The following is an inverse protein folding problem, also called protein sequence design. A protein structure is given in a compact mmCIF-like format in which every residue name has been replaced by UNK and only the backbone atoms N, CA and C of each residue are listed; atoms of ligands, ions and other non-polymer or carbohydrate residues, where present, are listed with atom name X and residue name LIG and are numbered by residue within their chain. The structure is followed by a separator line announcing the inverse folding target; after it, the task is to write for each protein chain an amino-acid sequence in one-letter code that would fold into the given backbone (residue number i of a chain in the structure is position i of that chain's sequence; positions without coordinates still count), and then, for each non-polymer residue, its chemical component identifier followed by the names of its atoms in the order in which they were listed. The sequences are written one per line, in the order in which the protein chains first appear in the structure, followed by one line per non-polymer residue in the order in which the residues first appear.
data_IF_785570227660
#
_entry.id   IF_785570227660
#
_cell.length_a   1.000
_cell.length_b   1.000
_cell.length_c   1.000
_cell.angle_alpha   90.00
_cell.angle_beta   90.00
_cell.angle_gamma   90.00
#
_symmetry.space_group_name_H-M   'P 1'
#
loop_
_entity.id
_entity.type
_entity.pdbx_description
1 polymer ?
#
# COMPACT_ATOMS: atom_id res chain seq x y z
N UNK A 1 15.79 6.28 -12.30
CA UNK A 1 16.16 5.36 -13.52
C UNK A 1 15.49 4.21 -13.05
N UNK A 2 14.22 3.36 -13.49
CA UNK A 2 13.56 2.27 -13.28
C UNK A 2 14.37 1.03 -13.77
N UNK A 3 15.37 0.21 -13.12
CA UNK A 3 16.52 -1.23 -13.38
C UNK A 3 15.22 -2.12 -13.55
N UNK A 4 14.01 -1.84 -14.72
CA UNK A 4 13.65 -3.32 -14.88
C UNK A 4 14.09 -4.39 -15.41
N UNK A 5 13.74 -5.60 -15.19
CA UNK A 5 14.86 -6.61 -15.84
C UNK A 5 13.62 -7.93 -16.04
N UNK A 6 14.09 -8.45 -17.48
CA UNK A 6 12.48 -9.58 -17.52
C UNK A 6 13.37 -11.12 -18.24
N UNK A 7 12.92 -11.91 -18.35
CA UNK A 7 13.44 -13.45 -18.64
C UNK A 7 13.21 -13.30 -20.15
N UNK A 8 13.66 -14.23 -20.95
CA UNK A 8 13.09 -14.27 -22.09
C UNK A 8 12.18 -15.35 -22.04
N UNK A 9 12.01 -16.39 -21.09
CA UNK A 9 10.36 -16.76 -21.15
C UNK A 9 9.54 -16.00 -21.16
N UNK A 10 9.28 -15.01 -19.86
CA UNK A 10 8.62 -13.41 -20.27
C UNK A 10 8.75 -13.29 -21.38
N UNK A 11 9.03 -12.82 -22.19
CA UNK A 11 9.00 -12.22 -23.70
C UNK A 11 8.60 -13.15 -24.26
N UNK A 12 8.59 -14.59 -24.71
CA UNK A 12 8.61 -15.72 -25.30
C UNK A 12 6.21 -15.61 -25.02
N UNK A 13 6.42 -15.32 -23.98
CA UNK A 13 5.05 -15.42 -23.37
C UNK A 13 3.97 -14.47 -23.77
N UNK A 14 4.68 -13.35 -24.44
CA UNK A 14 3.95 -12.27 -24.74
C UNK A 14 3.82 -12.32 -26.68
N UNK A 15 1.71 -12.62 -25.95
CA UNK A 15 1.79 -13.57 -27.71
C UNK A 15 2.16 -12.61 -28.73
N UNK A 16 2.04 -11.15 -28.68
CA UNK A 16 2.42 -10.20 -29.77
C UNK A 16 4.19 -10.09 -30.03
N UNK A 17 4.72 -11.13 -29.14
CA UNK A 17 6.06 -11.59 -29.77
C UNK A 17 5.96 -12.68 -30.42
N UNK A 18 6.22 -12.85 -31.31
CA UNK A 18 5.77 -14.34 -32.27
C UNK A 18 7.12 -14.41 -32.73
N UNK A 19 8.08 -15.05 -31.78
CA UNK A 19 9.31 -15.11 -31.80
C UNK A 19 9.66 -16.39 -30.70
N UNK A 20 10.55 -17.55 -31.06
CA UNK A 20 11.17 -18.40 -30.55
C UNK A 20 12.48 -17.93 -29.60
N UNK A 21 12.36 -18.40 -28.60
CA UNK A 21 13.65 -18.34 -27.20
C UNK A 21 14.93 -18.07 -28.27
N UNK A 22 14.79 -19.30 -29.21
CA UNK A 22 16.27 -19.26 -29.99
C UNK A 22 16.69 -17.97 -30.76
N UNK A 23 15.37 -17.25 -31.53
CA UNK A 23 15.92 -15.77 -32.04
C UNK A 23 15.82 -14.63 -30.94
N UNK A 24 15.47 -14.95 -29.97
CA UNK A 24 15.72 -14.09 -28.59
C UNK A 24 16.85 -14.30 -28.23
N UNK A 25 17.13 -15.23 -28.30
CA UNK A 25 18.74 -15.60 -27.96
C UNK A 25 19.74 -14.92 -29.02
N UNK A 26 19.72 -14.60 -30.26
CA UNK A 26 20.39 -14.46 -31.39
C UNK A 26 20.18 -13.28 -31.21
N UNK A 27 18.92 -11.84 -31.01
CA UNK A 27 19.03 -10.79 -31.08
C UNK A 27 20.13 -10.63 -29.83
N UNK A 28 19.80 -11.07 -28.93
CA UNK A 28 20.24 -10.69 -27.31
C UNK A 28 21.87 -10.53 -27.73
N UNK A 29 22.60 -11.90 -28.41
CA UNK A 29 24.08 -11.54 -28.84
C UNK A 29 24.24 -10.46 -29.98
N UNK A 30 23.21 -10.46 -30.61
CA UNK A 30 23.54 -9.36 -32.20
C UNK A 30 23.59 -8.06 -31.45
N UNK A 31 22.73 -7.73 -30.43
CA UNK A 31 22.31 -6.41 -30.21
C UNK A 31 23.29 -6.19 -28.92
N UNK A 32 23.72 -6.75 -27.86
CA UNK A 32 24.67 -6.64 -27.13
C UNK A 32 24.14 -6.58 -25.75
N UNK A 33 22.71 -6.98 -25.58
CA UNK A 33 21.81 -7.33 -24.61
C UNK A 33 21.95 -6.98 -23.19
N UNK A 34 22.14 -6.16 -22.16
CA UNK A 34 22.64 -5.95 -21.06
C UNK A 34 21.93 -7.44 -20.11
N UNK A 35 22.60 -8.40 -19.64
CA UNK A 35 21.78 -9.56 -18.67
C UNK A 35 22.76 -9.24 -17.18
N UNK A 36 21.90 -9.86 -16.13
CA UNK A 36 22.11 -10.43 -15.01
C UNK A 36 21.81 -11.83 -14.54
N UNK A 37 22.50 -12.20 -13.83
CA UNK A 37 22.26 -14.06 -13.43
C UNK A 37 21.26 -13.22 -12.49
N UNK A 38 20.15 -14.58 -12.12
CA UNK A 38 19.41 -13.97 -11.09
C UNK A 38 19.55 -14.93 -10.01
N UNK A 39 19.95 -14.65 -8.67
CA UNK A 39 20.70 -15.03 -7.18
C UNK A 39 19.51 -15.85 -6.74
N UNK A 40 19.75 -17.10 -6.17
CA UNK A 40 18.95 -17.74 -5.24
C UNK A 40 17.77 -18.97 -6.44
N UNK A 41 17.84 -19.38 -7.85
CA UNK A 41 16.68 -20.11 -8.37
C UNK A 41 17.75 -21.34 -8.05
N UNK A 42 17.19 -22.69 -8.36
CA UNK A 42 17.50 -23.95 -8.65
C UNK A 42 17.95 -23.75 -9.83
N UNK A 43 19.09 -23.64 -10.57
CA UNK A 43 18.90 -23.38 -11.93
C UNK A 43 20.04 -22.28 -12.00
N UNK A 44 20.73 -21.76 -13.21
CA UNK A 44 20.91 -20.45 -13.88
C UNK A 44 19.72 -20.17 -14.75
N UNK A 45 19.47 -18.81 -14.46
CA UNK A 45 17.98 -17.85 -15.32
C UNK A 45 19.39 -16.66 -15.11
N UNK A 46 18.76 -16.24 -16.86
CA UNK A 46 19.39 -14.88 -16.92
C UNK A 46 18.60 -13.94 -16.93
N UNK A 47 18.31 -12.78 -16.84
CA UNK A 47 17.73 -11.92 -16.91
C UNK A 47 18.31 -10.73 -17.61
N UNK A 48 17.38 -9.85 -18.62
CA UNK A 48 17.59 -8.93 -19.79
C UNK A 48 17.22 -7.88 -19.02
N UNK A 49 18.12 -6.30 -19.32
CA UNK A 49 17.77 -5.23 -19.11
C UNK A 49 16.25 -4.47 -20.11
N UNK A 50 15.24 -4.44 -19.78
CA UNK A 50 14.25 -3.91 -20.62
C UNK A 50 14.72 -2.50 -21.47
N UNK A 51 15.98 -1.70 -20.64
CA UNK A 51 16.71 -0.77 -21.44
C UNK A 51 17.32 -1.00 -22.53
N UNK A 52 17.74 -2.02 -22.72
CA UNK A 52 19.05 -2.95 -24.01
C UNK A 52 18.07 -3.53 -24.70
N UNK A 53 16.80 -3.92 -24.71
CA UNK A 53 16.15 -4.24 -25.55
C UNK A 53 15.30 -3.27 -27.17
N UNK A 54 15.11 -3.94 -28.55
CA UNK A 54 14.57 -2.86 -29.45
C UNK A 54 13.71 -2.20 -28.85
N UNK A 55 13.23 -1.85 -29.09
CA UNK A 55 11.87 -0.48 -29.50
C UNK A 55 10.41 -1.53 -29.58
N UNK A 56 10.49 -2.16 -30.63
CA UNK A 56 9.58 -3.39 -30.90
C UNK A 56 8.87 -3.96 -29.66
N UNK A 57 9.99 -4.53 -29.41
CA UNK A 57 10.10 -5.72 -27.92
C UNK A 57 9.97 -4.91 -26.53
N UNK A 58 10.29 -3.40 -26.41
CA UNK A 58 9.87 -2.33 -25.31
C UNK A 58 7.78 -2.20 -25.29
N UNK A 59 7.81 -1.61 -26.32
CA UNK A 59 6.42 -1.41 -26.75
C UNK A 59 5.42 -2.64 -26.56
N UNK A 60 5.71 -3.32 -26.74
CA UNK A 60 4.84 -4.50 -26.47
C UNK A 60 4.90 -5.72 -25.22
N UNK A 61 6.11 -5.36 -24.54
CA UNK A 61 5.92 -5.52 -23.02
C UNK A 61 5.43 -4.54 -22.32
N UNK A 62 5.57 -3.26 -22.61
CA UNK A 62 5.10 -2.42 -21.95
C UNK A 62 3.11 -1.74 -22.06
N UNK A 63 2.98 -2.53 -23.42
CA UNK A 63 1.76 -2.30 -23.44
C UNK A 63 1.27 -3.83 -23.02
N UNK A 64 1.63 -4.74 -22.63
CA UNK A 64 0.86 -6.14 -22.37
C UNK A 64 1.04 -5.98 -20.80
N UNK A 65 2.03 -4.79 -20.62
CA UNK A 65 1.74 -4.57 -18.72
C UNK A 65 1.02 -3.84 -18.36
N UNK A 66 0.29 -3.00 -19.45
CA UNK A 66 -0.67 -2.17 -19.32
C UNK A 66 -1.84 -2.79 -19.51
N UNK A 67 -2.16 -3.11 -20.33
CA UNK A 67 -3.12 -4.45 -20.62
C UNK A 67 -3.39 -5.12 -19.30
N UNK A 68 -2.48 -5.71 -18.50
CA UNK A 68 -2.27 -6.76 -17.40
C UNK A 68 -2.94 -5.40 -16.01
N UNK A 69 -2.68 -4.29 -15.93
CA UNK A 69 -2.72 -3.55 -15.52
C UNK A 69 -4.70 -2.92 -15.17
N UNK A 70 -4.91 -2.80 -16.87
CA UNK A 70 -6.31 -2.51 -17.14
C UNK A 70 -6.80 -3.38 -16.66
N UNK A 71 -6.59 -4.91 -16.91
CA UNK A 71 -7.86 -6.11 -16.78
C UNK A 71 -7.64 -6.59 -15.84
N UNK A 72 -6.83 -6.17 -14.71
CA UNK A 72 -6.74 -6.24 -13.18
C UNK A 72 -8.35 -5.43 -12.72
N UNK A 73 -8.61 -4.71 -13.02
CA UNK A 73 -10.13 -3.96 -12.94
C UNK A 73 -11.66 -4.58 -13.21
N UNK A 74 -11.93 -6.00 -14.11
CA UNK A 74 -12.93 -6.43 -14.26
C UNK A 74 -12.64 -7.69 -14.50
N UNK A 75 -11.98 -8.44 -12.91
CA UNK A 75 -11.92 -9.65 -12.75
C UNK A 75 -12.69 -9.70 -11.63
N UNK A 76 -13.91 -10.32 -11.52
CA UNK A 76 -14.76 -10.38 -10.29
C UNK A 76 -14.32 -11.39 -9.29
N UNK A 77 -13.76 -11.05 -8.47
CA UNK A 77 -12.99 -11.99 -7.20
C UNK A 77 -13.89 -12.83 -6.37
N UNK A 78 -13.85 -14.27 -7.32
CA UNK A 78 -14.72 -15.01 -6.63
C UNK A 78 -13.91 -14.74 -5.11
N UNK A 79 -15.22 -15.17 -4.11
CA UNK A 79 -14.58 -15.19 -2.51
C UNK A 79 -13.25 -15.57 -2.03
N UNK A 80 -12.15 -16.03 -2.39
CA UNK A 80 -11.23 -16.46 -1.88
C UNK A 80 -11.61 -16.71 -0.36
N UNK A 81 -11.79 -17.53 0.42
CA UNK A 81 -11.53 -17.82 1.73
C UNK A 81 -10.22 -17.76 2.12
N UNK A 82 -9.36 -17.32 2.23
CA UNK A 82 -7.64 -17.00 3.10
C UNK A 82 -8.33 -16.74 4.55
N UNK A 83 -8.44 -18.22 5.46
CA UNK A 83 -8.26 -18.49 6.51
C UNK A 83 -7.06 -17.94 7.33
N UNK A 84 -6.60 -16.90 6.60
CA UNK A 84 -5.78 -15.96 7.50
C UNK A 84 -6.24 -14.42 8.63
N UNK A 85 -6.41 -15.02 9.37
CA UNK A 85 -6.79 -13.70 10.62
C UNK A 85 -5.34 -12.83 10.29
N UNK A 86 -5.85 -11.86 9.75
CA UNK A 86 -5.60 -10.65 9.47
C UNK A 86 -5.41 -9.98 10.59
N UNK A 87 -4.40 -9.49 11.12
CA UNK A 87 -4.32 -8.47 12.49
C UNK A 87 -4.33 -7.10 12.08
N UNK A 88 -4.89 -6.69 12.83
CA UNK A 88 -4.87 -4.71 12.69
C UNK A 88 -3.82 -4.62 11.95
N UNK A 89 -2.68 -4.97 12.43
CA UNK A 89 -1.34 -4.50 12.50
C UNK A 89 -1.01 -4.68 10.70
N UNK A 90 -1.30 -5.60 10.04
CA UNK A 90 -1.44 -6.16 8.56
C UNK A 90 -2.10 -5.31 7.88
N UNK A 91 -3.03 -4.98 8.18
CA UNK A 91 -4.26 -4.23 7.52
C UNK A 91 -3.43 -2.97 7.63
N UNK A 92 -2.77 -2.15 8.78
CA UNK A 92 -2.55 -0.80 8.25
C UNK A 92 -1.11 -0.42 7.37
N UNK A 93 -0.94 -1.57 7.54
CA UNK A 93 0.69 -1.73 6.50
C UNK A 93 -0.13 -1.93 4.84
N UNK A 94 -0.92 -2.34 4.76
CA UNK A 94 -1.95 -2.61 3.43
C UNK A 94 -2.48 -1.12 3.17
N UNK A 95 -2.53 -0.24 3.60
CA UNK A 95 -3.81 0.72 3.82
C UNK A 95 -2.65 1.72 3.64
N UNK A 96 -1.24 1.53 4.00
CA UNK A 96 -0.02 2.68 3.60
C UNK A 96 0.16 2.54 2.67
N UNK A 97 0.68 1.01 2.17
CA UNK A 97 0.86 1.11 0.23
C UNK A 97 0.06 1.14 -0.65
N UNK A 98 -1.26 1.29 -0.33
CA UNK A 98 -2.73 1.54 -1.20
C UNK A 98 -3.15 2.40 -1.11
N UNK A 99 -3.23 4.24 -1.51
CA UNK A 99 -4.34 4.78 -1.02
C UNK A 99 -5.51 4.98 -1.44
N UNK A 100 -5.99 4.01 -3.15
CA UNK A 100 -7.41 3.48 -3.28
C UNK A 100 -7.82 2.46 -2.27
N UNK A 101 -7.12 1.74 -1.24
CA UNK A 101 -7.81 1.14 -0.51
C UNK A 101 -8.16 1.68 0.61
N UNK A 102 -7.43 3.12 1.42
CA UNK A 102 -7.77 3.73 2.36
C UNK A 102 -8.64 4.70 1.90
N UNK A 103 -8.77 4.82 0.98
CA UNK A 103 -10.19 5.74 0.03
C UNK A 103 -11.49 5.07 0.09
N UNK A 104 -11.56 3.77 -0.10
CA UNK A 104 -12.79 2.81 -0.33
C UNK A 104 -13.23 2.55 1.25
N UNK A 105 -12.03 2.49 2.04
CA UNK A 105 -12.58 2.42 3.46
C UNK A 105 -13.13 3.36 4.04
N UNK A 106 -12.31 4.69 3.84
CA UNK A 106 -13.25 6.13 4.50
C UNK A 106 -14.69 6.38 3.83
N UNK A 107 -14.81 5.71 2.25
CA UNK A 107 -16.15 5.90 1.79
C UNK A 107 -17.60 5.01 2.55
N UNK A 108 -16.57 3.73 2.94
CA UNK A 108 -17.63 3.03 3.99
C UNK A 108 -18.09 3.59 5.60
N UNK A 109 -17.08 4.11 6.23
CA UNK A 109 -17.27 5.02 7.12
C UNK A 109 -18.64 5.71 7.35
N UNK A 110 -19.66 5.79 8.20
CA UNK A 110 -20.52 6.64 8.04
C UNK A 110 -19.94 7.97 8.82
N UNK A 111 -20.74 9.32 8.98
CA UNK A 111 -20.06 10.33 9.63
C UNK A 111 -20.16 10.47 10.98
N UNK A 112 -20.79 9.66 11.51
CA UNK A 112 -20.97 9.42 12.74
C UNK A 112 -19.30 8.45 13.46
N UNK A 113 -19.27 7.71 12.87
CA UNK A 113 -17.87 7.11 12.96
C UNK A 113 -16.63 8.10 12.18
N UNK A 114 -16.49 8.86 11.59
CA UNK A 114 -15.41 9.41 11.15
C UNK A 114 -15.53 10.54 12.47
N UNK A 115 -16.64 11.08 13.11
CA UNK A 115 -16.61 12.03 13.78
C UNK A 115 -16.00 11.70 15.56
N UNK A 116 -16.13 9.98 15.45
CA UNK A 116 -15.70 9.19 16.74
C UNK A 116 -14.17 9.34 16.81
N UNK A 117 -13.74 8.82 15.60
CA UNK A 117 -12.45 8.93 15.48
C UNK A 117 -11.79 10.20 15.26
N UNK A 118 -12.08 11.28 14.50
CA UNK A 118 -11.65 12.58 14.67
C UNK A 118 -11.57 13.03 16.35
N UNK A 119 -12.63 13.01 17.09
CA UNK A 119 -12.16 13.10 18.65
C UNK A 119 -11.52 12.42 19.45
N UNK A 120 -11.40 11.29 19.04
CA UNK A 120 -10.40 10.35 19.89
C UNK A 120 -8.65 10.67 19.14
N UNK A 121 -9.20 10.93 18.17
CA UNK A 121 -7.40 11.65 17.45
C UNK A 121 -6.98 12.89 17.76
N UNK A 122 -8.19 13.98 18.18
CA UNK A 122 -8.14 15.29 19.17
C UNK A 122 -7.23 14.81 20.35
N UNK A 123 -8.19 14.02 21.44
CA UNK A 123 -8.22 13.51 22.76
C UNK A 123 -6.13 12.93 22.50
N UNK A 124 -6.14 12.21 21.81
CA UNK A 124 -4.61 11.23 21.63
C UNK A 124 -3.51 12.77 21.36
N UNK A 125 -3.72 13.62 20.49
CA UNK A 125 -3.03 14.79 20.09
C UNK A 125 -2.93 15.80 21.28
N UNK A 126 -3.86 15.61 22.30
CA UNK A 126 -3.66 16.70 23.29
C UNK A 126 -2.81 15.77 24.71
N UNK A 127 -3.32 14.65 24.73
CA UNK A 127 -2.18 13.91 25.54
C UNK A 127 -0.21 13.62 25.03
N UNK A 128 -0.19 13.90 23.81
CA UNK A 128 0.82 13.99 23.00
C UNK A 128 1.32 15.71 23.66
N UNK A 129 0.34 16.44 23.04
CA UNK A 129 0.78 18.27 23.53
C UNK A 129 0.91 17.84 25.13
N UNK A 130 0.46 17.31 25.88
CA UNK A 130 1.00 17.89 27.14
C UNK A 130 1.89 16.58 27.71
N UNK A 131 2.23 16.19 26.88
CA UNK A 131 3.47 15.13 27.32
C UNK A 131 4.92 16.19 26.48
N UNK A 132 4.78 16.57 25.78
CA UNK A 132 5.68 17.33 25.13
C UNK A 132 5.80 18.51 25.22
N UNK A 133 5.04 19.27 26.04
CA UNK A 133 5.30 20.55 26.23
C UNK A 133 4.69 21.14 27.52
N UNK A 134 4.39 20.21 28.34
CA UNK A 134 3.93 20.03 29.59
C UNK A 134 5.11 19.14 30.52
N UNK A 135 5.38 18.31 30.27
CA UNK A 135 6.08 17.84 30.79
C UNK A 135 5.80 16.46 31.21
N UNK A 136 4.97 16.46 31.18
CA UNK A 136 3.52 15.27 31.79
C UNK A 136 4.21 13.91 31.63
N UNK A 137 3.81 12.94 32.40
CA UNK A 137 3.74 11.44 31.81
C UNK A 137 2.52 10.91 31.42
N UNK A 138 2.66 9.78 30.68
CA UNK A 138 1.76 9.51 29.75
C UNK A 138 0.55 9.28 30.66
N UNK A 139 0.40 8.54 31.54
CA UNK A 139 -0.79 8.53 32.81
C UNK A 139 -1.01 9.75 32.93
N UNK A 140 -0.23 10.59 33.79
CA UNK A 140 -0.29 11.85 34.06
C UNK A 140 -1.22 12.52 33.21
N UNK A 141 -0.94 12.68 31.84
CA UNK A 141 -1.51 13.71 30.73
C UNK A 141 -3.09 13.08 30.68
N UNK A 142 -3.16 11.72 30.90
CA UNK A 142 -4.64 11.18 30.02
C UNK A 142 -5.58 11.20 31.62
N UNK A 143 -4.66 11.25 32.87
CA UNK A 143 -5.56 11.35 34.38
C UNK A 143 -6.07 12.97 34.03
N UNK A 144 -5.27 13.68 33.99
CA UNK A 144 -5.28 15.33 33.93
C UNK A 144 -6.59 15.55 32.83
N UNK A 145 -6.67 15.18 31.35
CA UNK A 145 -8.27 15.21 30.56
C UNK A 145 -9.31 14.97 31.26
N UNK A 146 -9.26 12.84 31.70
CA UNK A 146 -10.02 13.00 32.14
C UNK A 146 -10.59 13.55 33.50
N UNK A 147 -10.32 13.76 34.33
CA UNK A 147 -10.35 14.80 35.55
C UNK A 147 -11.06 15.96 35.00
N UNK A 148 -10.22 16.93 34.13
CA UNK A 148 -10.62 17.89 33.38
C UNK A 148 -12.12 17.72 32.57
N UNK A 149 -12.13 16.89 32.32
CA UNK A 149 -13.76 16.40 31.52
C UNK A 149 -14.79 16.03 32.13
N UNK A 150 -14.93 15.86 33.41
CA UNK A 150 -15.40 15.44 34.49
C UNK A 150 -15.52 16.54 35.36
N UNK A 151 -15.22 17.78 34.95
CA UNK A 151 -15.06 19.06 36.06
C UNK A 151 -15.38 20.11 35.12
N UNK A 152 -15.75 20.10 33.96
CA UNK A 152 -15.87 21.03 32.61
C UNK A 152 -14.33 21.78 33.09
N UNK A 153 -13.72 21.80 33.30
CA UNK A 153 -12.46 22.28 33.30
C UNK A 153 -11.10 21.84 31.99
N UNK A 154 -12.07 21.97 31.31
CA UNK A 154 -10.89 21.65 29.58
C UNK A 154 -11.50 22.69 28.86
N UNK A 155 -10.78 22.96 27.99
CA UNK A 155 -11.07 23.76 26.17
C UNK A 155 -12.53 23.17 25.98
N UNK A 156 -13.41 23.90 25.50
CA UNK A 156 -14.37 23.68 25.08
C UNK A 156 -14.48 22.48 24.08
N UNK A 157 -13.56 22.83 22.67
CA UNK A 157 -13.27 21.48 22.33
C UNK A 157 -12.77 20.64 22.62
N UNK A 158 -12.23 20.32 23.50
CA UNK A 158 -11.29 19.05 23.93
C UNK A 158 -12.86 18.39 25.13
N UNK A 159 -13.34 19.65 25.53
CA UNK A 159 -15.26 19.04 25.95
C UNK A 159 -15.69 18.10 24.73
N UNK A 160 -16.02 18.69 23.86
CA UNK A 160 -16.82 18.14 22.63
C UNK A 160 -16.28 16.84 22.56
N UNK A 161 -14.85 16.85 22.10
CA UNK A 161 -14.59 15.62 21.55
C UNK A 161 -14.20 14.67 22.80
N UNK A 162 -14.18 15.11 24.31
CA UNK A 162 -14.48 13.93 25.01
C UNK A 162 -16.18 13.16 25.29
N UNK A 163 -17.06 14.17 24.74
CA UNK A 163 -18.10 13.84 24.57
C UNK A 163 -18.63 13.01 23.44
N UNK A 164 -17.60 13.33 22.29
CA UNK A 164 -17.99 12.67 20.93
C UNK A 164 -17.68 11.37 20.84
N UNK A 165 -15.85 11.23 21.50
CA UNK A 165 -15.64 10.08 21.61
C UNK A 165 -15.82 8.89 22.49
N UNK A 166 -16.69 9.75 23.47
CA UNK A 166 -17.70 8.44 24.29
C UNK A 166 -18.74 7.93 23.79
N UNK A 167 -19.51 8.51 23.17
CA UNK A 167 -21.02 8.44 22.11
C UNK A 167 -20.84 7.29 21.89
N UNK A 168 -21.72 5.93 22.94
CA UNK A 168 -21.86 4.36 22.43
C UNK A 168 -22.63 4.14 21.14
N UNK A 169 -23.11 5.15 20.52
CA UNK A 169 -23.74 4.82 19.27
C UNK A 169 -22.83 5.27 17.95
N UNK A 170 -22.09 3.93 17.33
CA UNK A 170 -21.95 4.17 16.03
C UNK A 170 -21.48 2.56 15.59
#
# INVERSE_FOLDING_TARGET
MNNLWVTLDELISLDEIKTSRATLFRMAKRDNWKYQQRVGNRGVTYEYSVNSLPESIRQALTDYRAKQLVNVETKEVAPVTTKHRVTARDEVGIMEQCPAVVEKALHQLTQAQKEIASARILLAAEVHNLRENAGMTRTGAIDWIVQGSRTGNLPPRVLDAANVANARQG
#
